data_IF_337822029240
#
_entry.id   IF_337822029240
#
_cell.length_a   1.000
_cell.length_b   1.000
_cell.length_c   1.000
_cell.angle_alpha   90.00
_cell.angle_beta   90.00
_cell.angle_gamma   90.00
#
_symmetry.space_group_name_H-M   'P 1'
#
loop_
_entity.id
_entity.type
_entity.pdbx_description
1 polymer ?
#
# COMPACT_ATOMS: atom_id res chain seq x y z
N UNK A 1 -48.00 -22.15 -29.43
CA UNK A 1 -48.21 -20.64 -29.98
C UNK A 1 -46.90 -19.60 -30.16
N UNK A 2 -46.18 -20.05 -30.84
CA UNK A 2 -45.23 -18.94 -32.28
C UNK A 2 -45.72 -17.55 -32.06
N UNK A 3 -44.64 -17.16 -31.83
CA UNK A 3 -44.91 -16.03 -32.89
C UNK A 3 -42.96 -15.63 -32.51
N UNK A 4 -42.52 -15.36 -33.56
CA UNK A 4 -40.69 -15.14 -34.32
C UNK A 4 -40.88 -13.67 -34.30
N UNK A 5 -40.05 -12.75 -34.65
CA UNK A 5 -39.81 -11.58 -35.28
C UNK A 5 -38.10 -11.49 -35.25
N UNK A 6 -36.92 -11.55 -35.61
CA UNK A 6 -36.46 -11.57 -36.89
C UNK A 6 -36.21 -9.97 -37.94
N UNK A 7 -35.08 -9.50 -38.29
CA UNK A 7 -34.65 -8.84 -38.89
C UNK A 7 -33.70 -7.38 -38.04
N UNK A 8 -32.59 -6.81 -38.21
CA UNK A 8 -31.90 -6.51 -39.93
C UNK A 8 -30.69 -6.44 -39.31
N UNK A 9 -29.53 -6.90 -40.39
CA UNK A 9 -28.14 -6.51 -40.87
C UNK A 9 -28.29 -5.12 -41.35
N UNK A 10 -27.53 -4.48 -40.93
CA UNK A 10 -26.56 -3.45 -41.75
C UNK A 10 -24.92 -3.58 -41.78
N UNK A 11 -24.60 -3.86 -42.82
CA UNK A 11 -23.41 -3.70 -43.70
C UNK A 11 -22.82 -2.48 -44.20
N UNK A 12 -21.77 -1.99 -43.89
CA UNK A 12 -21.11 -0.83 -44.11
C UNK A 12 -20.14 -1.12 -44.93
N UNK A 13 -20.17 -0.42 -46.17
CA UNK A 13 -19.12 -0.81 -47.49
C UNK A 13 -17.67 0.18 -46.65
N UNK A 14 -16.68 -0.60 -46.31
CA UNK A 14 -15.86 0.28 -46.69
C UNK A 14 -14.63 0.62 -48.33
N UNK A 15 -14.82 1.56 -48.48
CA UNK A 15 -14.23 2.34 -49.75
C UNK A 15 -12.95 2.72 -49.88
N UNK A 16 -11.93 2.22 -50.70
CA UNK A 16 -10.76 2.21 -50.38
C UNK A 16 -10.24 3.20 -51.60
N UNK A 17 -10.13 4.90 -51.28
CA UNK A 17 -9.17 5.57 -51.68
C UNK A 17 -7.67 5.25 -52.00
N UNK A 18 -7.35 4.94 -53.08
CA UNK A 18 -6.11 4.99 -53.85
C UNK A 18 -5.79 6.49 -54.09
N UNK A 19 -4.76 6.89 -53.41
CA UNK A 19 -3.95 8.16 -53.61
C UNK A 19 -2.93 8.02 -54.65
N UNK A 20 -2.51 8.39 -55.85
CA UNK A 20 -1.72 8.22 -56.86
C UNK A 20 -0.70 9.28 -56.48
N UNK A 21 0.73 9.12 -55.77
CA UNK A 21 1.24 10.46 -55.71
C UNK A 21 2.22 10.76 -57.06
N UNK A 22 2.60 11.34 -57.64
CA UNK A 22 3.19 11.81 -58.85
C UNK A 22 4.38 12.52 -58.49
N UNK A 23 5.60 11.77 -58.85
CA UNK A 23 6.52 11.93 -58.64
C UNK A 23 7.37 13.12 -59.81
N UNK A 24 7.08 14.55 -58.99
CA UNK A 24 7.86 15.15 -59.85
C UNK A 24 9.33 15.39 -60.19
N UNK A 25 10.24 14.71 -61.02
CA UNK A 25 11.62 14.82 -60.98
C UNK A 25 12.20 16.29 -61.72
N UNK A 26 12.92 17.08 -60.83
CA UNK A 26 13.21 18.29 -61.60
C UNK A 26 15.25 17.75 -61.41
N UNK A 27 15.89 18.17 -62.34
CA UNK A 27 17.35 18.18 -62.71
C UNK A 27 17.95 18.81 -62.13
N UNK A 28 19.00 18.38 -60.75
CA UNK A 28 19.81 18.75 -60.17
C UNK A 28 21.29 19.75 -61.22
N UNK A 29 21.09 21.58 -60.36
CA UNK A 29 22.00 21.57 -60.96
C UNK A 29 22.93 21.59 -60.27
N UNK A 30 24.63 21.16 -60.75
CA UNK A 30 25.68 21.14 -60.19
C UNK A 30 26.08 22.37 -59.91
N UNK A 31 26.02 22.83 -58.44
CA UNK A 31 26.96 24.08 -57.68
C UNK A 31 28.40 23.82 -57.19
N UNK A 32 29.62 23.99 -57.74
CA UNK A 32 30.92 23.59 -57.19
C UNK A 32 30.88 24.64 -56.06
N UNK A 33 30.37 23.58 -54.75
CA UNK A 33 30.41 24.83 -53.29
C UNK A 33 31.79 24.36 -52.65
N UNK A 34 32.19 25.03 -52.11
CA UNK A 34 33.62 25.40 -50.86
C UNK A 34 33.63 24.77 -50.35
N UNK A 35 33.78 23.53 -49.36
CA UNK A 35 33.76 23.11 -48.25
C UNK A 35 34.21 23.71 -47.17
N UNK A 36 33.27 24.30 -46.34
CA UNK A 36 33.09 25.06 -45.04
C UNK A 36 33.54 24.17 -44.52
N UNK A 37 34.30 24.65 -43.53
CA UNK A 37 34.50 23.43 -42.48
C UNK A 37 33.24 23.38 -41.09
N UNK A 38 32.94 22.50 -41.21
CA UNK A 38 31.81 21.99 -40.11
C UNK A 38 32.22 22.42 -38.87
N UNK A 39 32.14 23.53 -38.21
CA UNK A 39 32.15 23.93 -36.46
C UNK A 39 31.32 23.07 -36.19
N UNK A 40 31.76 22.03 -35.43
CA UNK A 40 31.12 20.75 -33.83
C UNK A 40 30.70 22.17 -32.97
N UNK A 41 29.50 22.01 -33.16
CA UNK A 41 28.82 22.86 -32.02
C UNK A 41 28.60 21.88 -30.78
N UNK A 42 29.40 22.26 -29.46
CA UNK A 42 29.30 21.95 -28.40
C UNK A 42 28.27 20.52 -27.83
N UNK A 43 28.32 19.82 -27.97
CA UNK A 43 26.70 18.78 -27.03
C UNK A 43 26.98 19.31 -25.73
N UNK A 44 25.73 19.96 -25.58
CA UNK A 44 25.96 20.41 -23.73
C UNK A 44 25.46 18.82 -23.12
N UNK A 45 26.42 18.56 -22.06
CA UNK A 45 26.62 17.27 -21.42
C UNK A 45 25.36 18.04 -21.15
N UNK A 46 24.12 17.40 -20.22
CA UNK A 46 23.30 17.25 -19.36
C UNK A 46 23.38 16.96 -18.22
N UNK A 47 23.62 17.75 -17.48
CA UNK A 47 23.95 16.93 -15.86
C UNK A 47 22.84 16.34 -15.29
N UNK A 48 23.27 15.45 -14.97
CA UNK A 48 21.99 14.66 -14.16
C UNK A 48 21.02 15.76 -13.40
N UNK A 49 19.91 15.85 -13.49
CA UNK A 49 19.05 16.44 -12.50
C UNK A 49 19.46 15.29 -11.28
N UNK A 50 19.34 16.01 -9.69
CA UNK A 50 19.47 14.66 -8.70
C UNK A 50 18.19 14.41 -8.45
N UNK A 51 17.99 13.10 -8.58
CA UNK A 51 16.98 12.13 -8.24
C UNK A 51 16.29 12.73 -6.58
N UNK A 52 15.00 13.01 -6.68
CA UNK A 52 14.94 13.50 -5.35
C UNK A 52 14.68 12.68 -3.98
N UNK A 53 14.98 12.73 -3.15
CA UNK A 53 14.91 11.94 -1.88
C UNK A 53 13.87 11.72 -1.43
N UNK A 54 13.47 10.65 -1.05
CA UNK A 54 11.85 9.93 -0.99
C UNK A 54 11.39 11.07 0.51
N UNK A 55 10.51 10.78 0.77
CA UNK A 55 9.99 11.61 2.04
C UNK A 55 9.80 10.43 3.05
N UNK A 56 10.56 10.06 4.12
CA UNK A 56 10.39 9.14 5.20
C UNK A 56 9.90 9.69 6.42
N UNK A 57 8.66 9.04 7.06
CA UNK A 57 8.65 9.00 8.05
C UNK A 57 8.87 8.06 8.78
N UNK A 58 8.89 7.58 9.96
CA UNK A 58 9.36 6.74 10.90
C UNK A 58 9.00 6.93 12.52
N UNK A 59 8.50 5.59 13.10
CA UNK A 59 7.98 5.50 14.46
C UNK A 59 8.75 4.25 14.96
N UNK A 60 9.61 4.18 15.64
CA UNK A 60 10.40 2.98 16.36
C UNK A 60 9.81 3.00 18.20
N UNK A 61 9.57 4.06 18.50
CA UNK A 61 8.80 4.15 19.79
C UNK A 61 10.08 3.81 20.86
N UNK A 62 11.26 3.81 20.95
CA UNK A 62 12.10 3.65 21.54
C UNK A 62 12.71 5.02 23.05
N UNK A 63 12.15 5.57 22.20
CA UNK A 63 12.38 7.10 22.91
C UNK A 63 10.65 7.27 24.13
N UNK A 64 9.87 6.76 23.33
CA UNK A 64 8.64 7.22 23.99
C UNK A 64 8.64 6.30 25.18
N UNK A 65 7.30 6.65 26.33
CA UNK A 65 7.21 6.32 27.51
C UNK A 65 6.30 4.98 27.92
N UNK A 66 6.85 3.89 28.28
CA UNK A 66 6.25 2.34 28.43
C UNK A 66 4.93 3.06 29.13
N UNK A 67 3.69 2.77 29.59
CA UNK A 67 2.37 2.74 29.64
C UNK A 67 1.63 3.86 29.22
N UNK A 68 1.62 4.96 28.20
CA UNK A 68 2.12 6.19 27.44
C UNK A 68 1.28 5.71 26.37
N UNK A 69 0.36 6.62 25.22
CA UNK A 69 0.49 6.76 23.88
C UNK A 69 1.41 7.64 23.56
N UNK A 70 2.45 7.18 22.23
CA UNK A 70 3.16 7.87 21.75
C UNK A 70 3.37 9.23 21.47
N UNK A 71 4.30 9.79 21.21
CA UNK A 71 4.30 11.05 20.53
C UNK A 71 3.60 11.13 19.23
N UNK A 72 2.63 11.62 18.85
CA UNK A 72 2.41 11.77 17.27
C UNK A 72 1.61 10.42 17.17
N UNK A 73 1.06 10.10 18.17
CA UNK A 73 -0.57 8.86 17.79
C UNK A 73 -1.43 9.42 18.84
N UNK A 74 -2.38 8.61 18.53
CA UNK A 74 -3.56 8.95 19.13
C UNK A 74 -4.66 7.40 18.79
N UNK A 75 -5.10 6.91 20.43
CA UNK A 75 -5.94 5.79 20.41
C UNK A 75 -7.19 6.37 20.08
N UNK A 76 -8.31 5.84 19.15
CA UNK A 76 -9.27 5.71 18.81
C UNK A 76 -9.99 5.51 19.39
N UNK A 77 -9.77 3.73 19.38
CA UNK A 77 -10.37 3.18 20.36
C UNK A 77 -9.08 2.02 20.97
N UNK A 78 -9.46 1.47 22.28
CA UNK A 78 -8.56 0.60 22.48
C UNK A 78 -7.50 1.46 23.71
N UNK A 79 -6.60 0.72 24.12
CA UNK A 79 -6.17 1.31 25.34
C UNK A 79 -4.39 1.26 25.34
N UNK A 80 -4.09 1.18 23.87
CA UNK A 80 -2.81 1.46 22.88
C UNK A 80 -1.83 2.42 23.75
N UNK A 81 -0.71 1.30 23.97
CA UNK A 81 0.44 2.25 24.72
C UNK A 81 2.12 1.21 24.13
N UNK A 82 2.58 2.29 24.76
CA UNK A 82 4.20 2.21 24.27
C UNK A 82 4.27 0.54 25.50
N UNK A 83 4.73 -0.60 24.94
CA UNK A 83 5.00 -1.38 25.93
C UNK A 83 6.20 -1.94 25.83
N UNK A 84 7.24 -2.52 26.62
CA UNK A 84 8.40 -2.85 26.65
C UNK A 84 8.53 -4.56 26.22
N UNK A 85 9.33 -4.53 25.55
CA UNK A 85 9.41 -5.85 24.55
C UNK A 85 10.65 -5.97 24.32
N UNK A 86 11.46 -7.06 24.95
CA UNK A 86 13.11 -7.62 24.77
C UNK A 86 13.08 -8.18 23.32
N UNK A 87 12.11 -8.33 22.83
CA UNK A 87 11.91 -8.85 21.21
C UNK A 87 11.96 -8.15 20.16
N UNK A 88 11.57 -7.01 20.47
CA UNK A 88 11.38 -6.16 19.18
C UNK A 88 12.39 -5.70 18.68
N UNK A 89 12.25 -5.55 17.47
CA UNK A 89 13.47 -5.72 16.05
C UNK A 89 14.04 -4.70 16.37
N UNK A 90 13.62 -3.42 16.74
CA UNK A 90 14.12 -2.19 17.34
C UNK A 90 13.98 -2.25 19.08
N UNK A 91 15.11 -1.89 19.57
CA UNK A 91 14.52 -1.97 20.95
C UNK A 91 14.82 -0.88 21.66
N UNK A 92 14.32 -0.50 22.54
CA UNK A 92 13.27 -1.84 23.96
C UNK A 92 11.96 -1.42 23.73
N UNK A 93 11.05 -0.71 22.75
CA UNK A 93 9.92 -0.67 23.33
C UNK A 93 9.15 -0.89 21.85
N UNK A 94 8.05 -1.75 22.03
CA UNK A 94 6.13 -1.70 20.85
C UNK A 94 5.34 -0.80 21.29
N UNK A 95 5.14 -0.31 20.36
CA UNK A 95 3.42 0.11 20.32
C UNK A 95 2.61 -0.74 20.18
N UNK A 96 1.38 -1.21 21.18
CA UNK A 96 0.40 -2.18 21.14
C UNK A 96 -0.98 -1.93 22.16
N UNK A 97 -1.48 -3.17 22.31
CA UNK A 97 -2.54 -3.44 23.56
C UNK A 97 -1.58 -4.57 24.41
N UNK A 98 -1.47 -3.85 25.22
CA UNK A 98 -1.24 -4.51 26.89
C UNK A 98 -2.27 -6.28 27.17
N UNK A 99 -1.77 -6.76 27.67
CA UNK A 99 -2.65 -8.08 28.10
C UNK A 99 -3.18 -7.68 29.26
N UNK A 100 -4.81 -8.51 29.00
CA UNK A 100 -5.86 -8.19 29.98
C UNK A 100 -7.02 -7.64 29.86
N UNK A 101 -7.41 -7.07 28.64
CA UNK A 101 -8.80 -5.74 28.45
C UNK A 101 -9.49 -6.78 28.01
N UNK A 102 -9.99 -7.57 28.32
CA UNK A 102 -11.09 -8.35 28.26
C UNK A 102 -12.81 -8.28 27.87
N UNK A 103 -12.87 -6.57 28.54
CA UNK A 103 -14.45 -6.19 29.32
C UNK A 103 -15.48 -5.83 28.11
N UNK A 104 -15.02 -5.01 26.87
CA UNK A 104 -15.55 -4.34 26.17
C UNK A 104 -16.00 -5.89 24.92
N UNK A 105 -15.14 -6.40 24.75
CA UNK A 105 -15.54 -7.49 23.46
C UNK A 105 -16.72 -8.59 24.00
N UNK A 106 -16.94 -8.77 25.23
CA UNK A 106 -17.33 -9.57 26.03
C UNK A 106 -18.92 -9.38 26.31
N UNK A 107 -19.19 -8.09 26.56
CA UNK A 107 -20.26 -7.41 26.68
C UNK A 107 -21.32 -6.46 25.20
N UNK A 108 -20.69 -6.37 24.23
CA UNK A 108 -21.18 -6.00 23.12
C UNK A 108 -21.49 -6.81 22.40
N UNK A 109 -22.88 -7.37 21.29
CA UNK A 109 -22.79 -8.27 20.44
C UNK A 109 -21.85 -7.67 18.78
N UNK A 110 -21.46 -6.16 18.98
CA UNK A 110 -20.62 -5.79 17.93
C UNK A 110 -18.92 -5.97 17.96
N UNK A 111 -18.45 -6.34 16.54
CA UNK A 111 -17.02 -6.73 16.38
C UNK A 111 -16.58 -5.33 17.30
N UNK A 112 -15.65 -5.75 17.82
CA UNK A 112 -14.44 -4.58 18.40
C UNK A 112 -13.07 -3.78 17.43
N UNK A 113 -12.94 -2.85 16.79
CA UNK A 113 -11.67 -2.79 16.55
C UNK A 113 -10.39 -1.35 16.99
N UNK A 114 -9.98 -2.21 18.06
CA UNK A 114 -9.02 -1.47 18.08
C UNK A 114 -8.42 -0.93 17.41
N UNK A 115 -8.34 0.87 17.14
CA UNK A 115 -7.06 1.54 16.46
C UNK A 115 -6.37 2.33 16.82
N UNK A 116 -5.34 3.02 16.57
CA UNK A 116 -4.52 4.06 16.53
C UNK A 116 -4.07 4.48 15.27
N UNK A 117 -4.21 5.97 15.08
CA UNK A 117 -3.92 6.90 14.00
C UNK A 117 -2.62 7.84 14.13
N UNK A 118 -2.10 7.61 13.51
CA UNK A 118 -1.16 8.78 13.69
C UNK A 118 -1.58 10.37 13.47
N UNK A 119 -0.92 11.40 14.24
CA UNK A 119 -2.09 12.78 14.11
C UNK A 119 -0.90 13.85 13.16
N UNK A 120 -0.54 13.75 12.39
CA UNK A 120 0.19 14.69 11.64
C UNK A 120 -0.99 15.04 10.63
N UNK A 121 -1.17 15.90 10.47
CA UNK A 121 -2.15 16.26 9.21
C UNK A 121 -2.05 15.91 8.05
N UNK A 122 -0.30 15.38 7.83
CA UNK A 122 -0.16 14.55 6.19
C UNK A 122 -0.81 13.66 6.00
N UNK A 123 -1.64 13.72 5.12
CA UNK A 123 -2.66 12.69 3.99
C UNK A 123 -1.90 12.33 3.24
N UNK A 124 -1.54 10.87 2.74
CA UNK A 124 -0.45 10.25 1.78
C UNK A 124 -1.71 9.58 0.64
N UNK A 125 -1.54 9.82 -0.61
CA UNK A 125 -2.09 9.42 -1.29
C UNK A 125 -0.85 8.12 -1.82
N UNK A 126 -0.02 8.48 -2.76
CA UNK A 126 0.93 7.34 -3.37
C UNK A 126 1.98 7.49 -2.21
N UNK A 127 2.03 5.68 -1.40
CA UNK A 127 3.36 5.08 -0.09
C UNK A 127 3.97 4.38 -0.13
N UNK A 128 4.97 4.26 0.08
CA UNK A 128 4.58 2.51 0.78
C UNK A 128 4.81 2.49 2.61
N UNK A 129 3.74 2.24 2.91
CA UNK A 129 3.47 1.83 4.66
C UNK A 129 4.40 0.45 5.23
N UNK A 130 4.99 0.08 6.18
CA UNK A 130 5.52 -1.06 6.46
C UNK A 130 5.75 -1.08 8.13
N UNK A 131 5.61 -1.76 8.58
CA UNK A 131 5.60 -2.05 10.30
C UNK A 131 6.37 -3.65 10.05
N UNK A 132 6.83 -3.91 11.27
CA UNK A 132 7.08 -4.83 12.20
C UNK A 132 5.60 -5.43 12.71
N UNK A 133 5.18 -6.43 12.96
CA UNK A 133 3.67 -6.76 14.18
C UNK A 133 3.77 -8.15 14.14
N UNK A 134 3.65 -8.15 15.60
CA UNK A 134 3.43 -9.24 16.49
C UNK A 134 2.20 -9.67 17.08
N UNK A 135 1.75 -11.26 16.82
CA UNK A 135 0.50 -11.47 17.48
C UNK A 135 0.75 -12.08 18.71
N UNK A 136 1.15 -11.23 20.11
CA UNK A 136 1.59 -11.11 21.24
C UNK A 136 0.48 -12.23 21.79
N UNK A 137 -0.94 -12.45 21.71
CA UNK A 137 -2.22 -12.99 22.10
C UNK A 137 -3.41 -12.72 21.83
N UNK A 138 -4.37 -13.28 22.50
CA UNK A 138 -5.76 -13.08 22.64
C UNK A 138 -6.28 -14.23 23.10
N UNK A 139 -7.58 -14.26 23.54
CA UNK A 139 -8.41 -14.99 23.72
C UNK A 139 -9.44 -16.00 22.66
N UNK A 140 -9.85 -14.75 21.96
CA UNK A 140 -10.74 -15.04 20.90
C UNK A 140 -9.81 -14.70 19.38
N UNK A 141 -9.37 -13.79 19.80
CA UNK A 141 -8.77 -13.12 18.64
C UNK A 141 -6.82 -13.17 18.71
N UNK A 142 -6.12 -12.94 17.64
CA UNK A 142 -5.20 -12.44 17.83
C UNK A 142 -4.01 -12.16 16.11
N UNK A 143 -5.37 -10.86 16.21
CA UNK A 143 -5.27 -10.18 15.08
C UNK A 143 -4.84 -8.97 14.89
N UNK A 144 -3.86 -8.42 14.24
CA UNK A 144 -3.07 -7.05 14.09
C UNK A 144 -3.65 -6.88 12.68
N UNK A 145 -3.05 -5.41 12.23
CA UNK A 145 -2.74 -4.49 11.08
C UNK A 145 -2.44 -3.41 10.70
N UNK A 146 -2.22 -3.00 9.55
CA UNK A 146 -2.00 -1.38 9.17
C UNK A 146 -3.24 -0.90 8.54
N UNK A 147 -3.49 0.10 9.14
CA UNK A 147 -4.73 1.35 8.44
C UNK A 147 -4.02 2.31 7.42
N UNK A 148 -4.70 2.44 6.45
CA UNK A 148 -4.12 3.41 5.69
C UNK A 148 -5.00 3.94 4.54
N UNK A 149 -4.93 5.10 4.37
CA UNK A 149 -5.76 6.37 3.59
C UNK A 149 -6.90 6.24 4.65
N UNK A 150 -6.79 6.61 5.68
CA UNK A 150 -7.64 7.13 7.07
C UNK A 150 -8.00 8.14 6.71
N UNK A 151 -9.42 8.35 6.52
CA UNK A 151 -10.29 9.14 6.47
C UNK A 151 -11.13 9.81 7.64
N UNK A 152 -11.91 8.59 8.75
CA UNK A 152 -12.48 8.51 9.52
C UNK A 152 -12.52 7.24 9.92
N UNK A 153 -13.33 6.89 11.46
CA UNK A 153 -13.50 5.51 12.04
C UNK A 153 -14.29 4.57 11.18
N UNK A 154 -15.28 5.31 10.08
CA UNK A 154 -16.03 4.58 9.23
C UNK A 154 -15.56 4.61 7.81
N UNK A 155 -14.15 5.19 7.21
CA UNK A 155 -13.75 5.25 5.62
C UNK A 155 -11.84 4.99 6.07
N UNK A 156 -12.03 3.96 5.65
CA UNK A 156 -10.06 3.56 5.23
C UNK A 156 -10.03 2.02 5.04
N UNK A 157 -8.88 1.85 4.78
CA UNK A 157 -8.57 0.22 4.14
C UNK A 157 -7.57 0.16 5.82
N UNK A 158 -7.87 -1.58 5.69
CA UNK A 158 -6.84 -2.20 6.56
C UNK A 158 -6.09 -3.53 5.67
N UNK A 159 -5.16 -3.56 6.42
CA UNK A 159 -4.34 -4.83 5.60
C UNK A 159 -4.00 -5.37 6.90
N UNK A 160 -4.79 -6.79 6.97
CA UNK A 160 -4.71 -7.53 8.47
C UNK A 160 -4.13 -8.53 8.00
N UNK A 161 -3.55 -9.17 9.45
CA UNK A 161 -2.55 -10.65 9.70
C UNK A 161 -3.07 -11.14 11.07
N UNK A 162 -3.56 -12.51 10.91
CA UNK A 162 -3.63 -12.80 12.63
C UNK A 162 -3.82 -14.70 12.46
N UNK A 163 -3.75 -15.47 13.48
CA UNK A 163 -3.91 -16.73 14.23
C UNK A 163 -5.47 -16.51 14.58
N UNK A 164 -5.87 -17.39 15.27
CA UNK A 164 -5.78 -18.68 14.71
C UNK A 164 -5.77 -19.51 13.35
N UNK A 165 -6.19 -18.28 12.68
CA UNK A 165 -6.89 -19.05 11.11
C UNK A 165 -6.14 -18.60 10.36
N UNK A 166 -4.54 -18.47 10.60
CA UNK A 166 -4.08 -17.98 9.25
C UNK A 166 -3.92 -17.17 8.46
N UNK A 167 -5.37 -16.23 8.76
CA UNK A 167 -5.66 -15.18 7.51
C UNK A 167 -4.65 -14.00 7.29
N UNK A 168 -4.61 -13.56 5.79
CA UNK A 168 -3.93 -12.15 5.65
C UNK A 168 -5.25 -11.66 4.64
N UNK A 169 -5.74 -10.35 5.20
CA UNK A 169 -7.04 -9.77 4.40
C UNK A 169 -6.29 -8.20 3.82
N UNK A 170 -7.37 -8.20 2.79
CA UNK A 170 -6.97 -6.41 2.57
C UNK A 170 -8.75 -5.96 2.36
N UNK A 171 -8.82 -5.27 3.15
CA UNK A 171 -9.85 -5.09 3.54
C UNK A 171 -10.56 -3.52 3.05
N UNK A 172 -11.74 -2.72 3.06
CA UNK A 172 -12.33 -1.45 3.30
C UNK A 172 -13.42 -1.34 4.08
N UNK A 173 -12.68 -0.32 5.46
CA UNK A 173 -14.22 0.09 5.70
C UNK A 173 -15.18 1.40 5.38
N UNK A 174 -16.38 1.04 4.69
CA UNK A 174 -17.21 2.55 4.44
C UNK A 174 -18.19 2.45 4.88
N UNK A 175 -18.36 3.72 4.99
CA UNK A 175 -19.65 4.56 5.92
C UNK A 175 -19.98 3.34 7.29
N UNK A 176 -18.72 2.76 7.64
CA UNK A 176 -19.05 1.93 9.15
C UNK A 176 -18.90 0.23 8.80
N UNK A 177 -19.07 0.12 7.60
CA UNK A 177 -19.61 -1.52 6.77
C UNK A 177 -17.79 -1.91 6.53
N UNK A 178 -17.23 -2.94 7.18
CA UNK A 178 -16.23 -3.81 6.48
C UNK A 178 -16.60 -4.60 5.57
N UNK A 179 -15.54 -4.36 4.72
CA UNK A 179 -15.74 -5.22 3.03
C UNK A 179 -14.78 -5.57 3.12
N UNK A 180 -14.52 -7.41 2.98
CA UNK A 180 -13.09 -8.07 2.49
C UNK A 180 -13.02 -7.70 0.70
N UNK A 181 -11.97 -7.19 0.79
CA UNK A 181 -11.95 -6.87 -0.89
C UNK A 181 -10.67 -8.20 -1.29
N UNK A 182 -9.89 -8.89 -0.61
CA UNK A 182 -9.34 -9.68 -0.76
C UNK A 182 -8.73 -10.95 0.71
N UNK A 183 -9.28 -12.05 0.43
CA UNK A 183 -7.97 -12.72 1.66
C UNK A 183 -7.38 -14.18 1.50
N UNK A 184 -6.45 -14.74 2.07
CA UNK A 184 -5.64 -16.11 1.72
C UNK A 184 -5.02 -16.14 2.88
N UNK A 185 -4.87 -17.52 2.67
CA UNK A 185 -4.57 -18.69 4.17
C UNK A 185 -2.36 -18.03 4.05
N UNK A 186 -2.12 -17.15 5.19
CA UNK A 186 -0.66 -16.78 5.59
C UNK A 186 -0.51 -17.16 6.93
N UNK A 187 0.32 -18.29 7.51
CA UNK A 187 0.63 -18.97 8.84
C UNK A 187 1.16 -17.63 9.20
N UNK A 188 1.06 -17.39 10.62
CA UNK A 188 0.63 -16.11 11.76
C UNK A 188 1.13 -16.77 12.88
N UNK A 189 2.14 -17.27 13.12
CA UNK A 189 2.81 -17.77 14.45
C UNK A 189 2.34 -16.82 15.63
N UNK A 190 1.83 -16.97 16.49
CA UNK A 190 1.86 -16.20 17.96
C UNK A 190 3.30 -15.91 18.51
N UNK A 191 3.67 -14.85 19.05
CA UNK A 191 4.94 -14.40 19.64
C UNK A 191 5.77 -13.90 18.64
N UNK A 192 5.66 -14.21 16.89
CA UNK A 192 6.86 -14.05 15.87
C UNK A 192 6.31 -12.84 15.43
N UNK A 193 7.65 -11.99 15.39
CA UNK A 193 7.46 -10.80 14.06
C UNK A 193 7.50 -10.90 12.99
N UNK A 194 6.38 -10.19 11.51
CA UNK A 194 6.23 -10.34 10.62
C UNK A 194 6.40 -8.93 10.16
N UNK A 195 6.93 -8.91 9.26
CA UNK A 195 6.62 -7.79 8.21
C UNK A 195 5.36 -7.51 7.35
N UNK A 196 4.62 -6.38 8.09
CA UNK A 196 3.58 -6.24 7.17
C UNK A 196 3.85 -4.80 6.00
N UNK A 197 3.38 -4.82 4.63
CA UNK A 197 3.95 -3.40 4.15
C UNK A 197 2.87 -4.17 2.94
N UNK A 198 2.56 -2.34 2.74
CA UNK A 198 1.66 -2.27 2.03
C UNK A 198 1.91 -0.93 0.78
N UNK A 199 2.01 -1.23 -0.47
CA UNK A 199 2.39 -0.13 -1.48
C UNK A 199 1.38 0.42 -2.06
N UNK A 200 1.06 1.20 -2.05
CA UNK A 200 0.19 1.99 -3.02
C UNK A 200 -0.33 3.15 -3.90
N UNK A 201 -0.23 2.78 -4.75
CA UNK A 201 0.23 4.00 -5.90
C UNK A 201 -1.27 4.06 -7.09
N UNK A 202 -1.89 5.43 -7.01
CA UNK A 202 -3.25 5.94 -7.26
C UNK A 202 -4.51 4.67 -6.95
N UNK A 203 -4.94 4.06 -7.47
CA UNK A 203 -5.80 3.17 -6.99
C UNK A 203 -5.45 1.47 -7.00
N UNK A 204 -4.10 0.74 -7.09
CA UNK A 204 -3.46 0.24 -7.07
C UNK A 204 -2.61 -0.41 -5.39
N UNK A 205 -2.71 -1.57 -5.16
CA UNK A 205 -2.21 -2.32 -3.88
C UNK A 205 -1.76 -3.47 -4.28
N UNK A 206 -0.54 -3.28 -3.85
CA UNK A 206 0.42 -4.24 -3.85
C UNK A 206 0.30 -4.57 -1.98
N UNK A 207 0.14 -5.85 -1.30
CA UNK A 207 0.27 -5.94 -0.09
C UNK A 207 1.11 -7.36 0.06
N UNK A 208 2.01 -7.40 1.11
CA UNK A 208 3.01 -8.28 1.29
C UNK A 208 3.27 -9.10 2.86
N UNK A 209 3.34 -9.75 2.60
CA UNK A 209 3.92 -10.60 4.36
C UNK A 209 5.21 -10.85 4.04
N UNK A 210 6.01 -10.84 5.28
CA UNK A 210 7.70 -10.28 5.00
C UNK A 210 8.14 -9.73 3.13
N UNK A 211 9.09 -10.08 2.40
CA UNK A 211 9.29 -10.22 1.58
C UNK A 211 7.88 -10.73 0.54
N UNK A 212 7.42 -11.29 0.50
CA UNK A 212 6.45 -11.97 -0.21
C UNK A 212 4.88 -11.56 -0.85
N UNK A 213 5.02 -11.06 -2.17
CA UNK A 213 3.69 -10.01 -1.99
C UNK A 213 2.86 -11.70 -2.27
N UNK A 214 1.23 -11.29 -1.73
CA UNK A 214 0.62 -12.00 -1.52
C UNK A 214 -1.00 -11.44 -2.16
N UNK A 215 -1.10 -9.97 -2.24
CA UNK A 215 -1.73 -9.16 -3.18
C UNK A 215 -1.38 -8.47 -3.77
N UNK A 216 -2.27 -8.24 -5.37
CA UNK A 216 -2.04 -7.49 -6.13
C UNK A 216 -3.18 -7.14 -6.38
N UNK A 217 -4.11 -5.72 -6.14
CA UNK A 217 -5.41 -5.58 -6.51
C UNK A 217 -6.03 -4.10 -6.73
N UNK A 218 -6.68 -3.85 -7.03
CA UNK A 218 -7.18 -2.47 -7.61
C UNK A 218 -8.47 -1.95 -6.57
N UNK A 219 -8.62 -0.70 -6.13
CA UNK A 219 -9.26 -0.22 -5.63
C UNK A 219 -9.35 1.00 -5.21
N UNK A 220 -10.19 1.92 -5.90
CA UNK A 220 -9.48 3.83 -6.19
C UNK A 220 -10.84 4.54 -5.06
N UNK A 221 -11.47 3.76 -3.96
CA UNK A 221 -12.64 4.39 -3.36
C UNK A 221 -12.05 5.21 -2.44
N UNK A 222 -10.88 5.55 -1.65
CA UNK A 222 -10.42 5.87 -0.75
C UNK A 222 -9.13 6.71 -1.83
N UNK A 223 -8.71 7.73 -2.19
CA UNK A 223 -7.65 8.40 -2.62
C UNK A 223 -6.28 8.49 -1.61
N UNK A 224 -7.24 9.16 -0.60
CA UNK A 224 -5.85 9.14 0.23
C UNK A 224 -6.28 9.89 1.55
N UNK A 225 -5.50 9.77 2.22
CA UNK A 225 -5.58 9.86 4.18
C UNK A 225 -4.52 9.19 5.25
N UNK A 226 -4.65 9.45 6.42
CA UNK A 226 -3.94 8.99 6.86
C UNK A 226 -3.12 7.49 7.33
N UNK A 227 -2.34 6.95 8.30
CA UNK A 227 -2.01 6.15 8.65
C UNK A 227 -2.59 5.63 10.15
N UNK A 228 -1.99 4.23 10.25
CA UNK A 228 -2.47 4.31 11.71
C UNK A 228 -2.51 2.27 11.80
N UNK A 229 -2.50 1.90 12.97
CA UNK A 229 -2.43 0.49 13.57
C UNK A 229 -3.98 -0.04 13.91
N UNK A 230 -4.19 -1.02 13.69
CA UNK A 230 -5.23 -1.58 13.89
C UNK A 230 -5.42 -3.30 14.78
N UNK A 231 -6.40 -3.81 15.45
CA UNK A 231 -6.28 -4.59 16.24
C UNK A 231 -7.90 -5.42 16.18
N UNK A 232 -8.34 -6.71 16.70
CA UNK A 232 -9.38 -7.13 16.53
C UNK A 232 -9.75 -7.82 18.28
N UNK A 233 -11.42 -6.87 18.32
CA UNK A 233 -11.63 -8.12 19.68
C UNK A 233 -10.45 -7.79 20.90
N UNK A 234 -10.11 -8.81 21.17
CA UNK A 234 -9.23 -8.93 22.46
C UNK A 234 -7.74 -9.18 22.14
N UNK A 235 -7.45 -8.94 20.82
CA UNK A 235 -6.37 -9.27 20.33
C UNK A 235 -5.30 -8.48 21.16
N UNK A 236 -3.68 -8.90 21.67
CA UNK A 236 -2.95 -8.46 21.70
C UNK A 236 -1.76 -8.27 20.96
N UNK A 237 -2.14 -7.03 19.69
CA UNK A 237 -1.10 -6.61 18.80
C UNK A 237 -0.07 -5.84 19.32
N UNK A 238 1.06 -5.96 19.04
CA UNK A 238 2.56 -4.98 18.87
C UNK A 238 3.18 -4.57 17.41
N UNK A 239 3.48 -3.61 17.31
CA UNK A 239 3.89 -2.78 16.92
C UNK A 239 5.30 -2.31 16.23
N UNK A 240 5.83 -2.40 15.67
CA UNK A 240 7.63 -1.85 16.05
C UNK A 240 7.89 -1.73 14.23
N UNK A 241 8.45 -0.27 13.90
CA UNK A 241 9.30 0.41 12.85
C UNK A 241 8.09 0.91 11.87
N UNK A 242 7.07 1.08 12.37
CA UNK A 242 6.12 2.01 11.36
C UNK A 242 6.76 2.77 10.53
N UNK A 243 6.53 2.43 9.43
CA UNK A 243 7.26 3.33 8.13
C UNK A 243 6.71 4.02 7.42
N UNK A 244 6.48 5.03 6.13
CA UNK A 244 6.07 5.25 5.79
C UNK A 244 7.24 6.45 4.41
N UNK A 245 7.17 5.80 3.40
CA UNK A 245 7.98 6.04 2.48
C UNK A 245 7.23 6.94 1.21
N UNK A 246 7.25 7.83 0.69
CA UNK A 246 6.11 8.79 0.07
C UNK A 246 6.76 8.69 -1.24
N UNK A 247 6.01 8.06 -2.37
CA UNK A 247 6.32 7.96 -3.42
C UNK A 247 6.09 9.13 -4.44
N UNK A 248 7.36 9.75 -5.06
CA UNK A 248 6.76 10.96 -5.84
C UNK A 248 6.58 10.93 -7.17
N UNK A 249 5.82 11.73 -7.64
CA UNK A 249 4.71 11.93 -8.68
C UNK A 249 5.99 11.24 -10.23
N UNK A 250 5.59 10.59 -10.67
CA UNK A 250 6.12 9.85 -11.56
C UNK A 250 7.66 8.52 -11.11
N UNK A 251 7.38 8.29 -10.08
CA UNK A 251 8.15 7.45 -9.62
C UNK A 251 7.43 5.86 -9.53
N UNK A 252 8.36 4.98 -10.19
CA UNK A 252 7.25 3.67 -10.07
C UNK A 252 7.54 3.40 -8.78
N UNK A 253 6.31 2.10 -8.32
CA UNK A 253 6.80 1.92 -6.88
C UNK A 253 8.49 0.76 -6.70
N UNK A 254 9.00 0.59 -5.99
CA UNK A 254 10.06 -0.58 -6.04
C UNK A 254 9.64 -1.86 -6.65
N UNK A 255 10.37 -2.40 -7.91
CA UNK A 255 9.89 -3.87 -8.01
C UNK A 255 10.11 -4.53 -7.23
N UNK A 256 8.95 -5.79 -7.17
CA UNK A 256 9.41 -6.36 -6.21
C UNK A 256 10.66 -7.35 -6.22
N UNK A 257 11.91 -7.90 -5.83
CA UNK A 257 13.02 -8.97 -5.69
C UNK A 257 12.00 -10.38 -6.42
N UNK A 258 12.68 -10.35 -7.63
CA UNK A 258 12.59 -12.10 -7.59
C UNK A 258 12.66 -12.64 -6.63
N UNK A 259 11.37 -13.68 -6.37
CA UNK A 259 11.06 -14.88 -5.19
C UNK A 259 12.40 -15.51 -5.85
N UNK A 260 13.55 -15.33 -4.87
CA UNK A 260 14.34 -16.86 -4.57
C UNK A 260 14.11 -17.86 -4.95
N UNK A 261 14.29 -18.65 -6.10
CA UNK A 261 13.87 -19.81 -6.47
C UNK A 261 15.04 -20.87 -5.99
N UNK A 262 13.58 -21.45 -5.30
CA UNK A 262 14.20 -22.79 -4.27
C UNK A 262 14.59 -23.47 -5.47
N UNK A 263 15.65 -23.64 -4.67
CA UNK A 263 16.32 -25.08 -5.83
C UNK A 263 15.57 -26.55 -5.39
N UNK A 264 15.88 -27.51 -5.67
CA UNK A 264 15.39 -28.69 -5.82
C UNK A 264 16.08 -28.95 -4.86
#
# INVERSE_FOLDING_TARGET
MKTQNSWLRSAAVVAAGVVMTVLIISPAAYSKGKKKKAVATPTETMTPTPTPTPEVHMWNFDQDKAGEVPAGWKAIEGDWQVIADPSAPSKPNTFGLPAGRLLKSLTSALEYYPMAIETDPTEYSDFTLEAQFKSAGGRFDCSGGLIFRYVDEKNFYLLAAGCPSDYFALSRMTDGQLINLKQSVVPTDKDTWYRLKVVAQGGHFMCYDDDKMIFDFDDSKIAKGRVGVWARDDSQAEFDDVKVTVIGAGESAPTPAPAASASP
#
